data_IF_722668259108
#
_entry.id   IF_722668259108
#
_cell.length_a   1.000
_cell.length_b   1.000
_cell.length_c   1.000
_cell.angle_alpha   90.00
_cell.angle_beta   90.00
_cell.angle_gamma   90.00
#
_symmetry.space_group_name_H-M   'P 1'
#
loop_
_entity.id
_entity.type
_entity.pdbx_description
1 polymer ?
#
# COMPACT_ATOMS: atom_id res chain seq x y z
N UNK A 1 -1.98 5.70 -3.31
CA UNK A 1 -0.76 5.20 -3.42
C UNK A 1 0.92 5.49 -1.83
N UNK A 2 0.08 5.69 -1.03
CA UNK A 2 0.84 5.54 0.13
C UNK A 2 1.04 4.12 0.45
N UNK A 3 -0.02 3.25 0.80
CA UNK A 3 0.27 1.77 1.05
C UNK A 3 1.15 0.97 0.05
N UNK A 4 1.14 1.46 -1.34
CA UNK A 4 1.99 1.07 -2.18
C UNK A 4 4.02 1.62 -2.30
N UNK A 5 3.96 2.73 -2.23
CA UNK A 5 5.01 2.88 -0.93
C UNK A 5 5.46 2.99 -0.08
N UNK A 6 4.65 2.59 1.12
CA UNK A 6 5.27 2.00 2.16
C UNK A 6 5.45 0.33 1.82
N UNK A 7 4.89 -0.03 1.06
CA UNK A 7 5.23 -2.03 0.71
C UNK A 7 6.46 -2.20 0.00
N UNK A 8 6.31 -1.14 -0.46
CA UNK A 8 7.85 -0.55 -1.26
C UNK A 8 9.26 -0.60 -0.81
N UNK A 9 9.27 0.18 0.75
CA UNK A 9 9.91 0.82 1.60
C UNK A 9 10.23 -0.70 2.57
N UNK A 10 9.29 -1.40 2.82
CA UNK A 10 9.16 -2.63 3.76
C UNK A 10 9.85 -3.96 2.61
N UNK A 11 9.66 -3.65 1.32
CA UNK A 11 10.19 -4.49 0.66
C UNK A 11 12.10 -4.37 0.38
N UNK A 12 12.14 -3.39 0.46
CA UNK A 12 13.46 -2.43 0.20
C UNK A 12 14.25 -3.29 1.76
N UNK A 13 13.50 -2.74 3.11
CA UNK A 13 14.00 -3.52 4.32
C UNK A 13 14.69 -4.72 3.98
N UNK A 14 13.49 -5.56 3.45
CA UNK A 14 14.15 -7.13 3.95
C UNK A 14 15.22 -7.24 2.89
N UNK A 15 15.09 -6.58 2.01
CA UNK A 15 16.13 -6.99 0.71
C UNK A 15 17.50 -6.12 1.61
N UNK A 16 17.24 -5.12 1.80
CA UNK A 16 18.61 -4.73 2.80
C UNK A 16 19.40 -5.64 3.90
N UNK A 17 18.54 -6.67 4.29
CA UNK A 17 18.60 -7.04 5.13
C UNK A 17 18.58 -8.67 4.69
N UNK A 18 19.34 -8.54 3.85
CA UNK A 18 18.89 -10.42 3.23
C UNK A 18 20.32 -11.23 3.77
N UNK A 19 21.08 -10.94 3.84
CA UNK A 19 22.58 -11.25 4.58
C UNK A 19 22.20 -11.44 6.48
N UNK A 20 21.77 -10.13 6.84
CA UNK A 20 21.03 -10.20 7.99
C UNK A 20 20.97 -11.70 9.18
N UNK A 21 22.11 -11.99 9.77
CA UNK A 21 20.77 -13.23 10.76
C UNK A 21 20.10 -13.10 11.49
N UNK A 22 19.01 -13.89 11.72
CA UNK A 22 17.49 -13.76 12.81
C UNK A 22 16.99 -13.30 12.34
N UNK A 23 16.58 -12.21 10.67
CA UNK A 23 16.11 -11.45 10.45
C UNK A 23 14.92 -12.20 9.94
N UNK A 24 14.03 -11.55 10.05
CA UNK A 24 12.37 -12.24 9.86
C UNK A 24 11.90 -11.44 8.57
N UNK A 25 11.67 -11.94 7.54
CA UNK A 25 10.68 -10.93 6.58
C UNK A 25 9.46 -10.19 6.78
N UNK A 26 9.00 -9.32 6.51
CA UNK A 26 7.80 -8.47 7.11
C UNK A 26 7.42 -7.58 5.54
N UNK A 27 5.63 -7.93 5.93
CA UNK A 27 5.21 -7.15 4.36
C UNK A 27 3.89 -6.97 4.95
N UNK A 28 3.05 -6.04 4.12
CA UNK A 28 1.68 -5.09 4.89
C UNK A 28 1.21 -6.03 4.52
N UNK A 29 -0.13 -5.69 5.32
CA UNK A 29 -1.75 -6.50 5.52
C UNK A 29 -1.70 -5.85 3.71
N UNK A 30 -2.65 -7.00 3.44
CA UNK A 30 -3.25 -6.66 2.25
C UNK A 30 -4.39 -5.87 1.77
N UNK A 31 -4.21 -4.83 1.56
CA UNK A 31 -5.56 -4.09 0.73
C UNK A 31 -6.63 -4.60 0.35
N UNK A 32 -7.65 -4.49 1.37
CA UNK A 32 -8.98 -5.34 1.00
C UNK A 32 -9.68 -3.99 0.24
N UNK A 33 -9.57 -3.60 -0.73
CA UNK A 33 -10.15 -3.14 -1.90
C UNK A 33 -11.80 -2.99 -1.48
N UNK A 34 -12.04 -4.01 -1.45
CA UNK A 34 -13.59 -3.91 -1.29
C UNK A 34 -14.11 -2.80 -0.05
N UNK A 35 -13.58 -3.17 0.99
CA UNK A 35 -13.78 -1.71 2.21
C UNK A 35 -13.54 -0.64 1.87
N UNK A 36 -12.84 0.31 1.08
CA UNK A 36 -12.42 0.89 -0.15
C UNK A 36 -13.57 1.44 -0.81
N UNK A 37 -13.62 0.85 -1.76
CA UNK A 37 -15.28 1.41 -2.86
C UNK A 37 -16.47 1.32 -1.58
N UNK A 38 -16.72 0.68 -0.79
CA UNK A 38 -17.87 0.74 0.44
C UNK A 38 -17.61 2.25 0.68
N UNK A 39 -16.13 2.77 1.01
CA UNK A 39 -15.90 3.79 2.31
C UNK A 39 -16.10 5.29 1.21
N UNK A 40 -15.68 4.88 -0.07
CA UNK A 40 -16.10 6.05 -1.12
C UNK A 40 -17.65 6.53 -1.45
N UNK A 41 -18.94 5.90 -0.97
CA UNK A 41 -19.78 6.74 -0.22
C UNK A 41 -19.96 7.32 0.93
N UNK A 42 -19.06 7.43 1.85
CA UNK A 42 -19.22 8.10 3.24
C UNK A 42 -18.89 9.86 2.49
N UNK A 43 -19.89 10.53 2.58
CA UNK A 43 -19.79 11.67 2.62
C UNK A 43 -19.13 12.64 3.76
N UNK A 44 -18.18 13.04 3.48
CA UNK A 44 -17.59 13.73 4.51
C UNK A 44 -18.08 15.09 5.08
N UNK A 45 -18.71 15.02 6.46
CA UNK A 45 -19.73 16.30 7.03
C UNK A 45 -18.95 17.27 6.90
N UNK A 46 -18.80 18.36 6.31
CA UNK A 46 -17.93 19.64 6.25
C UNK A 46 -18.38 20.10 8.00
N UNK A 47 -17.06 20.29 9.03
CA UNK A 47 -17.14 21.50 9.97
C UNK A 47 -17.59 22.73 9.75
N UNK A 48 -19.13 22.87 10.28
CA UNK A 48 -19.77 24.46 10.06
C UNK A 48 -19.34 25.36 11.15
N UNK A 49 -19.02 24.74 12.20
CA UNK A 49 -18.43 25.82 13.46
C UNK A 49 -17.30 25.09 13.94
N UNK A 50 -16.52 26.06 14.59
CA UNK A 50 -15.24 26.41 15.29
C UNK A 50 -15.71 25.52 16.99
N UNK A 51 -16.60 25.30 17.05
CA UNK A 51 -17.13 24.61 18.23
C UNK A 51 -17.47 23.25 17.96
N UNK A 52 -17.62 22.55 17.07
CA UNK A 52 -18.10 20.87 16.50
C UNK A 52 -16.77 20.28 16.65
N UNK A 53 -17.05 19.35 17.45
CA UNK A 53 -16.13 18.05 17.32
C UNK A 53 -15.30 17.91 16.58
N UNK A 54 -14.24 17.22 15.98
CA UNK A 54 -13.50 17.13 14.77
C UNK A 54 -13.30 15.10 15.07
N UNK A 55 -13.75 14.65 13.99
CA UNK A 55 -13.22 13.38 13.67
C UNK A 55 -11.89 13.32 13.06
N UNK A 56 -10.72 12.97 13.36
CA UNK A 56 -8.86 12.66 12.91
C UNK A 56 -9.75 11.49 12.06
N UNK A 57 -9.67 11.59 10.69
CA UNK A 57 -9.23 10.71 9.82
C UNK A 57 -8.20 10.40 9.77
N UNK A 58 -7.08 9.78 10.96
CA UNK A 58 -5.96 9.58 10.69
C UNK A 58 -5.78 7.95 10.38
N UNK A 59 -6.03 8.09 8.54
CA UNK A 59 -5.39 6.89 7.81
C UNK A 59 -4.77 5.87 8.68
N UNK A 60 -4.69 4.38 9.25
CA UNK A 60 -4.04 4.39 10.09
C UNK A 60 -2.96 3.71 9.26
N UNK A 61 -1.72 3.86 9.61
CA UNK A 61 -0.65 3.27 8.58
C UNK A 61 -0.78 1.86 8.64
N UNK A 62 -0.63 1.40 7.44
CA UNK A 62 -0.78 0.18 7.13
C UNK A 62 0.10 -0.92 8.38
N UNK A 63 -0.61 -1.99 8.27
CA UNK A 63 -0.08 -3.08 9.25
C UNK A 63 0.69 -3.42 9.19
N UNK A 64 1.96 -3.47 9.58
CA UNK A 64 2.91 -5.05 9.28
C UNK A 64 2.63 -6.06 9.58
N UNK A 65 3.01 -7.03 8.99
CA UNK A 65 2.79 -8.33 9.55
C UNK A 65 3.90 -8.80 9.13
N UNK A 66 4.16 -10.21 10.07
CA UNK A 66 5.18 -10.93 9.54
C UNK A 66 5.10 -11.76 8.53
N UNK A 67 6.15 -12.22 7.89
CA UNK A 67 5.21 -12.78 6.67
C UNK A 67 6.28 -14.34 7.04
N UNK A 68 5.54 -15.62 6.67
CA UNK A 68 5.83 -17.00 7.13
C UNK A 68 6.48 -16.97 5.61
N UNK A 69 8.09 -17.44 5.41
CA UNK A 69 8.69 -17.57 4.03
C UNK A 69 8.66 -18.76 4.04
N UNK A 70 8.84 -18.82 2.72
CA UNK A 70 9.13 -20.91 2.22
C UNK A 70 10.68 -20.98 2.52
N UNK A 71 11.71 -20.56 2.48
CA UNK A 71 12.42 -20.81 3.26
C UNK A 71 13.64 -20.28 4.34
N UNK A 72 14.01 -20.93 4.84
CA UNK A 72 14.65 -20.31 6.47
C UNK A 72 16.37 -20.60 5.97
N UNK A 73 16.71 -19.46 5.95
CA UNK A 73 18.73 -19.69 6.25
C UNK A 73 19.13 -21.07 7.26
N UNK A 74 20.33 -21.56 6.93
CA UNK A 74 20.38 -22.22 8.23
C UNK A 74 21.03 -20.95 9.70
N UNK A 75 21.11 -20.08 9.15
CA UNK A 75 21.38 -18.84 9.88
C UNK A 75 20.48 -18.28 10.36
N UNK A 76 18.96 -18.62 10.89
CA UNK A 76 17.77 -18.09 11.39
C UNK A 76 17.38 -17.13 10.03
N UNK A 77 17.90 -16.48 9.41
CA UNK A 77 17.48 -15.52 7.99
C UNK A 77 16.07 -16.08 7.14
N UNK A 78 14.82 -15.61 7.46
CA UNK A 78 14.09 -15.93 6.45
C UNK A 78 13.51 -15.16 5.27
N UNK A 79 14.61 -14.24 5.14
CA UNK A 79 14.25 -13.18 3.73
C UNK A 79 14.87 -14.40 2.56
N UNK A 80 14.16 -14.41 1.41
CA UNK A 80 14.76 -14.48 0.67
C UNK A 80 14.65 -13.98 -0.78
N UNK A 81 16.03 -13.56 -1.39
CA UNK A 81 16.09 -12.53 -2.30
C UNK A 81 15.01 -12.38 -3.00
N UNK A 82 14.90 -14.17 -4.20
CA UNK A 82 14.24 -14.10 -5.49
C UNK A 82 12.66 -13.89 -4.95
N UNK A 83 12.30 -14.31 -3.89
CA UNK A 83 10.89 -13.88 -3.56
C UNK A 83 10.47 -12.30 -3.21
N UNK A 84 11.70 -11.39 -2.55
CA UNK A 84 11.24 -10.38 -2.11
C UNK A 84 11.14 -9.13 -3.68
N UNK A 85 12.15 -9.62 -4.80
CA UNK A 85 12.67 -9.22 -6.00
C UNK A 85 10.92 -9.69 -6.93
N UNK A 86 10.63 -10.81 -6.84
CA UNK A 86 9.30 -11.04 -7.09
C UNK A 86 7.94 -10.15 -6.75
N UNK A 87 8.49 -9.82 -5.32
CA UNK A 87 7.02 -8.70 -4.69
C UNK A 87 7.33 -7.34 -5.07
N UNK A 88 8.61 -6.60 -5.32
CA UNK A 88 8.77 -5.61 -6.03
C UNK A 88 8.13 -5.21 -7.21
N UNK A 89 8.43 -6.16 -8.08
CA UNK A 89 7.98 -6.09 -9.25
C UNK A 89 6.51 -6.39 -9.73
N UNK A 90 5.83 -7.05 -8.58
CA UNK A 90 4.35 -6.85 -8.36
C UNK A 90 4.18 -4.89 -7.69
N UNK A 91 4.41 -5.08 -6.90
CA UNK A 91 4.32 -3.77 -6.41
C UNK A 91 4.68 -2.29 -7.40
N UNK A 92 5.30 -2.56 -8.07
CA UNK A 92 6.16 -1.70 -9.53
C UNK A 92 4.81 -1.90 -10.43
N UNK A 93 4.61 -3.03 -10.36
CA UNK A 93 3.17 -3.14 -11.83
C UNK A 93 1.73 -2.72 -11.15
N UNK A 94 1.37 -2.96 -9.54
CA UNK A 94 0.19 -2.38 -9.42
C UNK A 94 0.20 -0.41 -8.90
N UNK A 95 1.23 -0.20 -8.44
CA UNK A 95 1.59 1.50 -9.00
C UNK A 95 0.99 1.93 -10.20
N UNK A 96 1.69 0.90 -10.88
CA UNK A 96 1.47 1.81 -13.08
C UNK A 96 -0.23 1.23 -13.20
N UNK A 97 -0.51 0.35 -12.46
CA UNK A 97 -2.24 0.14 -12.68
C UNK A 97 -2.41 1.03 -12.21
N UNK A 98 -3.16 1.27 -11.34
CA UNK A 98 -3.34 2.41 -10.09
C UNK A 98 -3.64 3.89 -10.48
N UNK A 99 -2.33 4.21 -10.96
CA UNK A 99 -1.71 5.42 -11.92
C UNK A 99 -2.32 5.51 -13.09
N UNK A 100 -2.77 4.38 -13.62
CA UNK A 100 -3.18 4.58 -15.24
C UNK A 100 -4.45 4.95 -14.94
N UNK A 101 -5.13 4.14 -13.92
CA UNK A 101 -6.89 4.03 -14.23
C UNK A 101 -6.66 5.73 -13.00
N UNK A 102 -6.23 5.89 -12.65
CA UNK A 102 -6.24 7.81 -12.19
C UNK A 102 -6.37 8.55 -13.37
N UNK A 103 -5.50 8.60 -14.04
CA UNK A 103 -5.10 9.14 -15.21
C UNK A 103 -6.22 9.34 -16.31
N UNK A 104 -7.49 7.87 -16.39
CA UNK A 104 -8.21 6.90 -17.18
C UNK A 104 -9.53 8.15 -16.80
N UNK A 105 -9.68 7.94 -15.42
CA UNK A 105 -10.68 8.75 -14.40
C UNK A 105 -10.50 10.12 -14.81
N UNK A 106 -9.57 10.61 -14.52
CA UNK A 106 -9.13 12.14 -15.04
C UNK A 106 -10.41 12.81 -16.43
N UNK A 107 -9.07 12.09 -17.65
CA UNK A 107 -9.71 11.79 -18.83
C UNK A 107 -11.24 11.99 -19.26
N UNK A 108 -11.55 10.66 -18.12
CA UNK A 108 -13.62 10.73 -18.06
C UNK A 108 -14.22 12.09 -17.78
N UNK A 109 -13.83 12.64 -16.81
CA UNK A 109 -13.99 13.67 -15.67
C UNK A 109 -14.22 14.91 -16.94
N UNK A 110 -12.79 14.92 -17.60
CA UNK A 110 -12.95 16.13 -18.56
C UNK A 110 -13.51 16.25 -19.49
N UNK A 111 -13.92 14.93 -20.38
CA UNK A 111 -14.43 14.82 -21.17
C UNK A 111 -16.00 14.89 -20.96
N UNK A 112 -16.37 14.66 -19.96
CA UNK A 112 -17.77 15.27 -19.71
C UNK A 112 -18.39 16.57 -18.87
N UNK A 113 -16.74 16.87 -18.84
CA UNK A 113 -17.27 18.67 -18.56
C UNK A 113 -16.83 19.78 -20.09
N UNK A 114 -16.78 18.61 -21.03
CA UNK A 114 -16.18 19.64 -22.17
C UNK A 114 -14.86 19.70 -22.58
N UNK A 115 -14.00 19.80 -21.75
CA UNK A 115 -12.90 20.08 -21.74
C UNK A 115 -12.05 19.03 -22.17
N UNK A 116 -12.15 18.64 -23.47
CA UNK A 116 -11.21 17.55 -24.18
C UNK A 116 -9.66 18.44 -24.45
#
# INVERSE_FOLDING_TARGET
>A
MSWLQQRQDVLAENVANADTPRYAARDLESLDLSKYVNEGRKIRPVRTDVSHMTLDSAGGAPRIVSTSSFETTPSGNSVALEEEMMKVAQTQMDYQLASGLYARSVSVLKTALGRA
#
